data_IF_987897923929
#
_entry.id   IF_987897923929
#
_cell.length_a   1.000
_cell.length_b   1.000
_cell.length_c   1.000
_cell.angle_alpha   90.00
_cell.angle_beta   90.00
_cell.angle_gamma   90.00
#
_symmetry.space_group_name_H-M   'P 1'
#
loop_
_entity.id
_entity.type
_entity.pdbx_description
1 polymer ?
#
# COMPACT_ATOMS: atom_id res chain seq x y z
N UNK A 1 -9.29 -8.34 -43.83
CA UNK A 1 -9.26 -8.88 -42.12
C UNK A 1 -9.42 -7.52 -41.47
N UNK A 2 -9.89 -6.46 -41.25
CA UNK A 2 -10.55 -5.79 -40.73
C UNK A 2 -11.16 -5.74 -39.38
N UNK A 3 -11.53 -5.31 -38.61
CA UNK A 3 -12.26 -5.49 -37.13
C UNK A 3 -12.00 -6.26 -35.92
N UNK A 4 -11.29 -6.63 -35.72
CA UNK A 4 -11.33 -6.96 -34.22
C UNK A 4 -10.58 -6.67 -33.21
N UNK A 5 -10.41 -5.51 -33.36
CA UNK A 5 -10.44 -4.35 -32.35
C UNK A 5 -11.12 -2.65 -32.70
N UNK A 6 -12.19 -3.21 -31.78
CA UNK A 6 -13.20 -1.79 -31.35
C UNK A 6 -12.31 -0.52 -31.55
N UNK A 7 -12.98 0.22 -31.84
CA UNK A 7 -12.35 1.90 -32.13
C UNK A 7 -11.77 2.33 -30.79
N UNK A 8 -10.61 2.12 -30.99
CA UNK A 8 -9.47 2.46 -30.11
C UNK A 8 -9.48 3.77 -29.81
N UNK A 9 -10.67 4.57 -29.18
CA UNK A 9 -10.58 6.26 -28.96
C UNK A 9 -9.07 6.84 -28.95
N UNK A 10 -8.53 7.62 -29.49
CA UNK A 10 -7.44 8.15 -29.74
C UNK A 10 -7.31 8.76 -28.24
N UNK A 11 -8.30 9.18 -27.32
CA UNK A 11 -7.81 9.98 -25.93
C UNK A 11 -7.85 8.42 -24.85
N UNK A 12 -7.62 7.22 -24.79
CA UNK A 12 -7.40 6.08 -24.64
C UNK A 12 -6.31 6.30 -24.25
N UNK A 13 -5.35 6.19 -24.90
CA UNK A 13 -3.80 6.32 -24.78
C UNK A 13 -3.33 7.85 -24.06
N UNK A 14 -3.82 8.88 -24.17
CA UNK A 14 -3.27 9.97 -24.00
C UNK A 14 -3.63 9.97 -22.51
N UNK A 15 -4.17 9.49 -22.45
CA UNK A 15 -4.18 9.42 -20.33
C UNK A 15 -3.27 8.55 -19.29
N UNK A 16 -3.11 7.75 -19.91
CA UNK A 16 -2.44 6.77 -19.43
C UNK A 16 -0.14 7.38 -19.88
N UNK A 17 -0.41 7.71 -21.45
CA UNK A 17 0.72 8.32 -21.51
C UNK A 17 1.08 9.69 -20.54
N UNK A 18 0.59 10.15 -20.61
CA UNK A 18 0.51 12.00 -19.68
C UNK A 18 0.93 11.44 -18.32
N UNK A 19 -0.10 10.06 -17.76
CA UNK A 19 0.56 9.77 -16.72
C UNK A 19 1.60 8.93 -16.09
N UNK A 20 2.52 8.28 -17.07
CA UNK A 20 3.79 7.73 -17.12
C UNK A 20 4.64 8.65 -17.40
N UNK A 21 4.12 9.71 -17.92
CA UNK A 21 5.00 11.20 -17.95
C UNK A 21 5.50 11.67 -16.67
N UNK A 22 3.89 11.93 -16.06
CA UNK A 22 3.97 12.33 -14.55
C UNK A 22 4.73 11.79 -13.74
N UNK A 23 4.50 10.58 -13.84
CA UNK A 23 5.03 9.68 -12.69
C UNK A 23 6.69 9.10 -13.45
N UNK A 24 7.43 10.50 -14.46
CA UNK A 24 8.93 10.02 -14.62
C UNK A 24 8.89 8.78 -15.39
N UNK A 25 8.47 7.79 -15.49
CA UNK A 25 8.92 6.48 -16.04
C UNK A 25 8.84 6.41 -17.72
N UNK A 26 8.62 7.90 -18.15
CA UNK A 26 9.07 7.79 -20.08
C UNK A 26 8.89 9.33 -20.05
N UNK A 27 9.95 9.47 -20.96
CA UNK A 27 10.03 10.96 -21.61
C UNK A 27 10.32 10.61 -22.66
N UNK A 28 9.30 12.21 -23.38
CA UNK A 28 9.16 12.42 -25.19
C UNK A 28 10.72 13.28 -25.36
N UNK A 29 11.48 12.74 -26.14
CA UNK A 29 12.15 13.61 -26.90
C UNK A 29 12.67 13.10 -28.52
N UNK A 30 12.27 13.99 -29.03
CA UNK A 30 12.66 14.40 -30.60
C UNK A 30 11.36 13.17 -30.85
N UNK A 31 10.26 13.31 -30.63
CA UNK A 31 8.71 13.16 -30.67
C UNK A 31 8.96 11.39 -30.46
N UNK A 32 10.11 10.61 -29.97
CA UNK A 32 9.81 9.09 -29.74
C UNK A 32 9.57 9.39 -27.89
N UNK A 33 9.23 8.31 -27.63
CA UNK A 33 9.05 7.70 -26.24
C UNK A 33 10.35 6.90 -25.61
N UNK A 34 11.17 7.00 -24.57
CA UNK A 34 12.07 6.65 -24.20
C UNK A 34 11.53 6.31 -22.31
N UNK A 35 12.11 5.11 -22.56
CA UNK A 35 11.95 4.66 -20.76
C UNK A 35 12.91 5.85 -19.88
N UNK A 36 12.50 6.33 -19.18
CA UNK A 36 13.03 7.59 -18.00
C UNK A 36 14.21 6.70 -16.96
N UNK A 37 13.52 4.91 -17.05
CA UNK A 37 13.82 4.45 -15.81
C UNK A 37 14.55 3.24 -16.27
N UNK A 38 15.54 2.58 -15.46
CA UNK A 38 16.43 1.30 -15.67
C UNK A 38 14.89 0.45 -16.17
N UNK A 39 15.16 -0.68 -17.25
CA UNK A 39 14.46 -1.89 -17.84
C UNK A 39 14.03 -2.67 -16.59
N UNK A 40 14.97 -2.86 -15.50
CA UNK A 40 14.99 -3.84 -14.42
C UNK A 40 13.58 -3.56 -13.51
N UNK A 41 13.58 -2.05 -13.30
CA UNK A 41 12.71 -1.64 -12.57
C UNK A 41 11.13 -1.70 -12.92
N UNK A 42 10.88 -2.40 -14.23
CA UNK A 42 9.67 -2.49 -14.86
C UNK A 42 9.85 -3.72 -15.81
N UNK A 43 10.60 -4.51 -15.19
CA UNK A 43 11.12 -5.87 -16.22
C UNK A 43 9.56 -6.97 -16.06
N UNK A 44 8.62 -6.75 -14.56
CA UNK A 44 8.04 -7.61 -14.27
C UNK A 44 6.52 -6.98 -13.88
N UNK A 45 5.19 -7.28 -13.99
CA UNK A 45 4.51 -6.07 -12.72
C UNK A 45 5.14 -6.40 -11.56
N UNK A 46 5.48 -7.16 -11.00
CA UNK A 46 5.76 -7.06 -9.22
C UNK A 46 6.90 -5.73 -9.26
N UNK A 47 7.98 -5.99 -10.00
CA UNK A 47 9.06 -4.77 -10.31
C UNK A 47 8.28 -3.15 -10.68
N UNK A 48 7.46 -3.34 -11.52
CA UNK A 48 6.25 -2.37 -11.96
C UNK A 48 5.35 -1.60 -10.82
N UNK A 49 5.05 -2.37 -10.12
CA UNK A 49 4.19 -2.21 -8.84
C UNK A 49 5.08 -1.83 -7.74
N UNK A 50 6.28 -2.27 -7.74
CA UNK A 50 7.18 -1.50 -6.85
C UNK A 50 7.52 -0.02 -6.50
N UNK A 51 7.76 -0.30 -7.80
CA UNK A 51 8.66 1.42 -8.48
C UNK A 51 7.55 2.53 -8.12
N UNK A 52 6.55 1.63 -9.03
CA UNK A 52 5.51 3.22 -9.02
C UNK A 52 4.57 3.43 -7.44
N UNK A 53 4.68 1.84 -6.77
CA UNK A 53 3.78 2.32 -5.55
C UNK A 53 5.27 3.10 -4.62
N UNK A 54 6.43 3.19 -4.46
CA UNK A 54 7.47 3.93 -3.91
C UNK A 54 7.51 4.70 -4.34
N UNK A 55 7.39 5.55 -5.69
CA UNK A 55 7.49 6.51 -5.96
C UNK A 55 6.34 7.18 -5.86
N UNK A 56 4.70 7.01 -6.14
CA UNK A 56 4.07 7.78 -5.73
C UNK A 56 3.32 7.77 -3.98
N UNK A 57 3.98 7.13 -3.30
CA UNK A 57 4.05 7.49 -1.72
C UNK A 57 4.97 7.27 -1.18
N UNK A 58 5.91 7.92 -1.24
CA UNK A 58 7.14 8.80 -1.33
C UNK A 58 7.01 10.68 -0.99
N UNK A 59 6.11 10.48 -2.40
CA UNK A 59 5.64 12.23 -2.37
C UNK A 59 4.43 12.39 -1.39
N UNK A 60 4.76 12.58 -0.15
CA UNK A 60 3.47 12.82 1.25
C UNK A 60 3.17 14.14 1.08
N UNK A 61 3.17 15.06 0.15
CA UNK A 61 2.18 16.44 -0.02
C UNK A 61 1.22 16.12 -1.29
N UNK A 62 1.04 14.68 -2.23
CA UNK A 62 0.48 14.59 -3.08
C UNK A 62 -1.12 14.12 -2.38
N UNK A 63 -1.52 14.54 -3.54
CA UNK A 63 -3.20 14.20 -3.16
C UNK A 63 -3.85 12.65 -3.04
N UNK A 64 -2.72 12.12 -4.13
CA UNK A 64 -2.66 10.20 -3.59
C UNK A 64 -2.37 10.11 -2.65
N UNK A 65 -0.88 10.34 -1.75
CA UNK A 65 -0.88 10.14 -0.42
C UNK A 65 -1.76 10.33 0.44
N UNK A 66 -1.94 11.94 0.58
CA UNK A 66 -3.56 12.34 1.83
C UNK A 66 -4.58 11.76 1.31
N UNK A 67 -5.15 11.25 0.36
CA UNK A 67 -6.14 10.20 0.15
C UNK A 67 -6.05 9.22 0.85
N UNK A 68 -4.71 8.42 0.41
CA UNK A 68 -4.54 6.92 1.33
C UNK A 68 -4.08 6.96 3.02
N UNK A 69 -3.23 8.17 3.32
CA UNK A 69 -3.45 8.38 4.41
C UNK A 69 -4.89 8.40 5.23
N UNK A 70 -5.33 9.57 4.36
CA UNK A 70 -6.79 9.65 5.27
C UNK A 70 -7.94 8.33 5.15
N UNK A 71 -7.87 7.48 3.76
CA UNK A 71 -8.22 6.16 4.17
C UNK A 71 -8.00 5.56 4.80
N UNK A 72 -7.30 5.22 5.39
CA UNK A 72 -5.96 3.99 6.05
C UNK A 72 -6.46 4.38 7.62
N UNK A 73 -6.89 5.92 7.75
CA UNK A 73 -6.93 6.06 9.53
C UNK A 73 -8.64 6.16 9.81
N UNK A 74 -9.49 5.64 8.71
CA UNK A 74 -10.63 5.02 9.30
C UNK A 74 -10.33 3.78 9.63
N UNK A 75 -9.49 3.05 9.30
CA UNK A 75 -9.78 1.46 10.36
C UNK A 75 -11.06 0.99 10.58
N UNK A 76 -12.03 0.66 11.15
CA UNK A 76 -13.00 -0.01 10.64
C UNK A 76 -14.45 0.74 10.46
N UNK A 77 -14.29 1.63 10.56
CA UNK A 77 -15.18 2.83 9.54
C UNK A 77 -14.89 2.67 8.07
N UNK A 78 -13.67 2.47 7.59
CA UNK A 78 -14.06 1.97 6.04
C UNK A 78 -14.77 1.17 5.85
N UNK A 79 -14.61 0.16 6.73
CA UNK A 79 -15.59 -0.86 6.42
C UNK A 79 -17.36 -1.09 6.34
N UNK A 80 -17.70 0.34 6.83
CA UNK A 80 -19.09 0.85 6.94
C UNK A 80 -19.06 1.45 5.80
N UNK A 81 -17.99 2.03 5.14
CA UNK A 81 -18.67 2.26 3.46
C UNK A 81 -18.92 1.54 2.60
N UNK A 82 -20.27 1.78 2.32
CA UNK A 82 -20.94 0.67 1.07
C UNK A 82 -20.56 0.81 -0.63
N UNK A 83 -20.00 1.98 -0.49
CA UNK A 83 -19.63 2.37 -2.10
C UNK A 83 -18.79 3.89 -1.98
N UNK A 84 -17.52 3.95 -3.36
CA UNK A 84 -16.74 5.03 -3.36
C UNK A 84 -16.87 5.99 -2.94
N UNK A 85 -18.62 6.70 -2.73
CA UNK A 85 -18.85 7.79 -2.45
C UNK A 85 -19.17 8.09 -1.37
N UNK A 86 -19.32 6.67 0.01
CA UNK A 86 -19.57 7.20 0.94
C UNK A 86 -18.13 7.38 1.54
N UNK A 87 -17.27 6.39 1.02
CA UNK A 87 -15.79 6.30 0.81
C UNK A 87 -15.39 7.45 0.54
N UNK A 88 -15.23 8.43 -0.16
CA UNK A 88 -15.53 10.16 -0.61
C UNK A 88 -15.53 11.03 0.19
N UNK A 89 -16.87 10.55 1.19
CA UNK A 89 -17.49 11.45 2.21
C UNK A 89 -16.84 11.65 3.35
N UNK A 90 -16.43 10.20 3.82
CA UNK A 90 -15.59 9.90 4.84
C UNK A 90 -14.28 10.36 4.66
N UNK A 91 -13.55 11.02 3.86
CA UNK A 91 -12.38 11.50 3.19
C UNK A 91 -12.39 12.92 3.50
N UNK A 92 -13.86 13.13 3.07
CA UNK A 92 -13.28 14.71 3.12
C UNK A 92 -13.89 15.45 4.64
N UNK A 93 -14.38 14.49 5.09
CA UNK A 93 -14.62 15.03 6.91
C UNK A 93 -13.55 14.80 7.38
N UNK A 94 -12.46 14.44 7.08
CA UNK A 94 -10.74 14.35 7.46
C UNK A 94 -10.18 15.43 7.07
N UNK A 95 -11.29 16.30 6.59
CA UNK A 95 -10.54 17.93 6.09
C UNK A 95 -9.53 17.08 4.13
N UNK A 96 -9.61 16.05 3.89
CA UNK A 96 -8.96 16.01 2.41
C UNK A 96 -9.83 16.14 1.30
N UNK A 97 -9.90 17.45 0.02
CA UNK A 97 -10.47 17.28 -0.88
C UNK A 97 -9.91 16.36 -1.98
N UNK A 98 -11.05 15.53 -2.13
CA UNK A 98 -11.63 15.15 -2.98
C UNK A 98 -12.59 14.88 -4.51
N UNK A 99 -12.23 14.08 -5.55
CA UNK A 99 -13.27 14.45 -6.98
C UNK A 99 -13.63 13.01 -6.50
N UNK A 100 -14.63 12.78 -7.72
CA UNK A 100 -14.92 10.91 -7.82
C UNK A 100 -13.87 10.70 -8.79
N UNK A 101 -13.39 11.53 -10.09
CA UNK A 101 -12.34 10.89 -10.63
C UNK A 101 -11.21 10.42 -9.94
N UNK A 102 -10.55 11.26 -8.88
CA UNK A 102 -9.72 11.43 -7.80
C UNK A 102 -9.88 9.90 -7.06
N UNK A 103 -10.76 9.87 -6.69
CA UNK A 103 -11.09 8.66 -5.98
C UNK A 103 -11.28 7.22 -6.46
N UNK A 104 -11.62 7.48 -8.17
CA UNK A 104 -11.74 6.00 -8.57
C UNK A 104 -10.20 5.69 -9.17
N UNK A 105 -9.63 6.61 -9.68
CA UNK A 105 -7.96 6.29 -9.70
C UNK A 105 -7.54 6.02 -8.28
N UNK A 106 -7.56 6.62 -7.68
CA UNK A 106 -7.13 5.98 -6.17
C UNK A 106 -7.50 4.74 -5.72
N UNK A 107 -8.43 3.82 -5.63
CA UNK A 107 -9.01 2.75 -5.44
C UNK A 107 -8.23 1.84 -6.32
N UNK A 108 -8.74 1.89 -7.40
CA UNK A 108 -7.54 1.10 -8.63
C UNK A 108 -6.09 1.22 -7.97
N UNK A 109 -5.61 2.45 -7.63
CA UNK A 109 -3.94 1.77 -8.03
C UNK A 109 -3.81 1.90 -6.06
N UNK A 110 -4.10 1.94 -5.31
CA UNK A 110 -4.10 1.73 -3.65
C UNK A 110 -4.30 -0.01 -3.43
N UNK A 111 -5.85 -0.45 -4.64
CA UNK A 111 -5.51 -1.82 -4.36
C UNK A 111 -4.21 -2.53 -5.45
N UNK A 112 -3.95 -1.69 -7.02
CA UNK A 112 -2.75 -2.62 -7.09
C UNK A 112 -1.54 -2.30 -6.26
N UNK A 113 -1.27 -1.22 -5.59
CA UNK A 113 0.32 -1.23 -4.58
C UNK A 113 0.08 -1.63 -3.43
N UNK A 114 -1.23 -2.98 -3.18
CA UNK A 114 -0.98 -3.61 -2.07
C UNK A 114 -1.87 -3.42 -0.58
N UNK A 115 -2.31 -2.24 -1.20
CA UNK A 115 -3.32 -1.21 0.44
C UNK A 115 -4.44 -1.99 1.03
N UNK A 116 -4.96 -2.92 -0.11
CA UNK A 116 -5.84 -3.37 0.09
C UNK A 116 -6.73 -4.41 -1.06
N UNK A 117 -7.72 -4.70 -1.02
CA UNK A 117 -9.02 -5.61 -1.87
C UNK A 117 -10.00 -4.75 -2.60
N UNK A 118 -10.08 -5.04 -3.50
CA UNK A 118 -12.07 -4.59 -4.17
C UNK A 118 -12.49 -5.52 -4.13
N UNK A 119 -13.48 -5.12 -3.34
CA UNK A 119 -14.57 -6.32 -3.12
C UNK A 119 -15.87 -5.84 -3.44
N UNK A 120 -16.87 -5.97 -4.54
CA UNK A 120 -17.15 -5.03 -5.52
C UNK A 120 -17.09 -3.83 -5.26
N UNK A 121 -18.31 -2.87 -4.40
CA UNK A 121 -17.73 -1.61 -4.64
C UNK A 121 -17.42 -0.98 -3.43
N UNK A 122 -16.70 -2.18 -2.48
CA UNK A 122 -16.16 -1.82 -0.77
C UNK A 122 -14.05 -1.79 -1.32
N UNK A 123 -13.54 -0.65 -0.71
CA UNK A 123 -12.38 -1.21 -0.48
C UNK A 123 -12.16 -1.94 1.21
N UNK A 124 -11.61 -3.34 0.66
CA UNK A 124 -11.45 -3.99 2.08
C UNK A 124 -9.57 -3.88 2.22
N UNK A 125 -9.21 -2.97 3.52
CA UNK A 125 -7.80 -2.63 4.04
C UNK A 125 -6.81 -3.69 4.38
N UNK A 126 -5.88 -4.04 3.24
CA UNK A 126 -4.86 -4.91 3.64
C UNK A 126 -3.55 -5.02 3.35
N UNK A 127 -2.80 -4.29 3.98
CA UNK A 127 -1.20 -4.04 3.53
C UNK A 127 -0.39 -5.20 3.51
N UNK A 128 -0.76 -6.32 3.39
CA UNK A 128 0.45 -7.36 3.00
C UNK A 128 0.83 -7.26 1.55
N UNK A 129 0.41 -6.93 0.44
CA UNK A 129 1.45 -7.31 -0.32
C UNK A 129 2.31 -5.90 -0.51
N UNK A 130 1.86 -4.70 0.27
CA UNK A 130 2.55 -3.78 0.26
C UNK A 130 4.31 -3.66 1.72
N UNK A 131 3.45 -4.08 2.61
CA UNK A 131 4.49 -4.34 3.53
C UNK A 131 5.22 -5.48 2.77
N UNK A 132 5.03 -6.49 2.61
CA UNK A 132 5.69 -7.85 1.75
C UNK A 132 7.09 -7.04 1.26
N UNK A 133 6.15 -6.72 0.09
CA UNK A 133 7.11 -5.70 -0.88
C UNK A 133 8.16 -4.66 -0.57
N UNK A 134 8.00 -3.87 0.32
CA UNK A 134 8.87 -3.31 0.99
C UNK A 134 10.03 -4.31 1.70
N UNK A 135 9.69 -5.10 2.57
CA UNK A 135 10.32 -6.53 3.22
C UNK A 135 11.18 -7.24 2.03
N UNK A 136 10.92 -7.50 0.81
CA UNK A 136 12.06 -7.87 -0.19
C UNK A 136 12.93 -7.27 -0.56
N UNK A 137 13.01 -5.52 -0.54
CA UNK A 137 13.87 -4.79 -0.76
C UNK A 137 14.91 -4.26 0.44
N UNK A 138 13.97 -4.67 1.72
CA UNK A 138 14.87 -4.17 2.83
C UNK A 138 15.94 -4.60 3.21
N UNK A 139 16.88 -3.76 3.40
CA UNK A 139 18.62 -4.12 3.81
C UNK A 139 19.13 -4.00 5.28
N UNK A 140 18.32 -3.17 5.79
CA UNK A 140 18.58 -3.00 7.42
C UNK A 140 17.70 -3.44 8.57
N UNK A 141 17.17 -4.43 7.95
CA UNK A 141 16.60 -5.47 9.21
C UNK A 141 17.34 -6.78 9.06
N UNK A 142 17.77 -7.40 10.37
CA UNK A 142 18.41 -8.51 10.74
C UNK A 142 17.31 -9.78 10.19
N UNK A 143 17.96 -10.03 8.80
CA UNK A 143 17.20 -11.95 8.88
C UNK A 143 17.27 -13.00 9.75
N UNK A 144 16.18 -13.68 10.29
CA UNK A 144 16.11 -14.41 11.43
C UNK A 144 16.06 -14.33 12.65
N UNK A 145 16.56 -13.17 12.76
CA UNK A 145 16.99 -12.34 14.00
C UNK A 145 15.74 -12.06 14.84
N UNK A 146 15.44 -11.87 15.63
CA UNK A 146 14.28 -11.51 16.86
C UNK A 146 14.55 -9.72 16.64
N UNK A 147 13.85 -8.94 15.87
CA UNK A 147 13.78 -7.44 16.15
C UNK A 147 12.41 -6.51 17.03
N UNK A 148 12.99 -5.65 17.98
CA UNK A 148 12.11 -5.63 18.89
C UNK A 148 11.02 -4.77 17.66
N UNK A 149 9.64 -4.44 18.51
CA UNK A 149 8.67 -3.95 17.79
C UNK A 149 8.74 -2.55 17.63
N UNK A 150 9.52 -1.71 18.21
CA UNK A 150 9.38 -0.48 18.04
C UNK A 150 10.66 -0.04 16.66
N UNK A 151 11.88 -1.01 17.04
CA UNK A 151 12.60 -0.61 15.79
C UNK A 151 11.66 -0.99 14.44
N UNK A 152 11.23 -2.14 14.45
CA UNK A 152 10.39 -2.82 13.16
C UNK A 152 9.27 -1.67 13.07
N UNK A 153 8.78 -0.83 13.31
CA UNK A 153 7.79 -0.13 13.08
C UNK A 153 8.72 1.32 13.03
N UNK A 154 9.65 1.88 13.21
CA UNK A 154 10.07 2.72 13.04
C UNK A 154 11.11 2.47 11.80
N UNK A 155 11.48 1.50 11.07
CA UNK A 155 11.52 0.97 10.16
C UNK A 155 10.56 1.05 8.79
N UNK A 156 9.43 0.28 9.48
CA UNK A 156 8.23 0.44 8.47
C UNK A 156 7.43 1.51 8.47
N UNK A 157 7.76 2.45 9.22
CA UNK A 157 6.94 3.62 9.08
C UNK A 157 8.19 5.24 7.97
N UNK A 158 9.03 4.69 8.21
CA UNK A 158 10.08 4.92 7.22
C UNK A 158 9.84 4.47 5.30
N UNK A 159 9.86 3.41 5.37
CA UNK A 159 9.70 2.60 4.21
C UNK A 159 8.19 2.44 3.52
N UNK A 160 7.46 2.96 4.53
CA UNK A 160 5.76 2.73 4.24
C UNK A 160 5.48 4.03 4.63
N UNK A 161 5.55 5.22 4.45
CA UNK A 161 5.00 6.37 5.62
C UNK A 161 3.62 7.21 5.37
N UNK A 162 2.56 6.05 4.10
CA UNK A 162 1.19 6.00 4.23
C UNK A 162 0.47 5.50 5.12
N UNK A 163 1.25 3.93 6.14
CA UNK A 163 0.69 3.38 7.22
C UNK A 163 0.86 3.95 8.01
N UNK A 164 1.18 5.46 8.23
CA UNK A 164 1.67 5.87 9.92
C UNK A 164 0.35 6.36 10.32
N UNK A 165 -0.62 6.75 9.51
CA UNK A 165 -1.74 7.26 9.90
C UNK A 165 -2.88 6.51 10.37
N UNK A 166 -2.36 5.31 9.73
CA UNK A 166 -3.28 3.96 10.34
C UNK A 166 -3.46 3.63 12.05
N UNK A 167 -2.25 4.27 12.51
CA UNK A 167 -2.08 3.70 13.90
C UNK A 167 -2.59 4.90 15.02
N UNK A 168 -2.25 4.87 16.19
CA UNK A 168 -2.73 5.75 17.26
C UNK A 168 -1.60 4.75 18.30
N UNK A 169 -0.70 5.99 18.67
CA UNK A 169 0.09 5.23 19.71
C UNK A 169 0.70 3.74 19.35
N UNK A 170 0.65 2.90 20.57
CA UNK A 170 1.22 1.76 20.37
C UNK A 170 -0.12 0.48 19.86
N UNK A 171 -1.23 1.06 19.07
CA UNK A 171 -1.97 0.46 18.34
C UNK A 171 -2.00 0.56 17.26
N UNK A 172 -1.88 -0.54 16.16
CA UNK A 172 -1.82 -0.45 14.91
C UNK A 172 -3.12 -0.45 13.89
N UNK A 173 -3.00 0.18 13.12
CA UNK A 173 -4.13 0.18 12.23
C UNK A 173 -4.88 -1.37 11.46
N UNK A 174 -6.14 -1.21 11.26
CA UNK A 174 -6.42 -2.53 10.31
C UNK A 174 -5.74 -2.89 9.15
N UNK A 175 -5.55 -2.15 8.65
CA UNK A 175 -4.60 -2.53 7.41
C UNK A 175 -3.41 -2.96 7.47
N UNK A 176 -2.66 -2.27 8.15
CA UNK A 176 -1.45 -2.98 8.98
C UNK A 176 -1.59 -4.52 9.53
N UNK A 177 -2.42 -4.35 10.35
CA UNK A 177 -2.52 -5.46 11.44
C UNK A 177 -2.99 -6.98 10.59
N UNK A 178 -4.02 -6.82 9.69
CA UNK A 178 -4.73 -7.80 8.69
C UNK A 178 -2.66 -8.04 7.64
N UNK A 179 -2.10 -7.13 7.40
CA UNK A 179 -1.15 -7.23 6.80
C UNK A 179 -0.18 -8.42 7.02
N UNK A 180 0.09 -7.48 8.43
CA UNK A 180 0.99 -8.75 9.53
C UNK A 180 0.66 -10.24 9.73
N UNK A 181 -0.43 -10.28 10.15
CA UNK A 181 -1.20 -11.35 9.88
C UNK A 181 -0.91 -12.44 8.54
N UNK A 182 -1.14 -11.72 7.72
CA UNK A 182 -0.63 -12.47 6.21
C UNK A 182 0.19 -12.65 6.11
N UNK A 183 1.33 -12.02 6.59
CA UNK A 183 2.87 -12.33 6.54
C UNK A 183 3.39 -13.26 7.54
N UNK A 184 2.62 -13.45 8.70
CA UNK A 184 2.94 -14.13 10.27
C UNK A 184 2.00 -16.02 9.16
N UNK A 185 1.00 -15.79 9.03
CA UNK A 185 0.03 -17.11 8.25
C UNK A 185 0.81 -17.71 6.86
N UNK A 186 1.76 -16.89 6.57
CA UNK A 186 2.53 -17.36 5.37
C UNK A 186 4.15 -18.15 5.30
N UNK A 187 4.58 -17.47 6.81
CA UNK A 187 5.70 -17.71 7.02
C UNK A 187 6.85 -16.66 6.83
N UNK A 188 6.52 -15.44 5.92
CA UNK A 188 7.17 -14.68 5.86
C UNK A 188 7.93 -13.65 7.00
N UNK A 189 6.82 -13.64 7.87
CA UNK A 189 6.89 -13.27 9.54
C UNK A 189 6.82 -13.73 10.32
N UNK A 190 7.63 -13.73 11.31
CA UNK A 190 7.24 -14.30 12.72
C UNK A 190 6.73 -13.13 13.92
N UNK A 191 5.27 -13.06 13.89
CA UNK A 191 5.18 -11.77 15.33
C UNK A 191 4.73 -12.77 16.76
N UNK A 192 5.54 -12.26 17.12
CA UNK A 192 6.18 -12.73 18.97
C UNK A 192 5.52 -11.92 19.98
N UNK A 193 4.35 -12.38 20.92
CA UNK A 193 4.23 -11.68 21.87
C UNK A 193 5.39 -12.40 23.14
N UNK A 194 6.28 -11.43 23.58
CA UNK A 194 7.00 -12.18 24.75
C UNK A 194 6.46 -11.38 26.09
N UNK A 195 6.17 -12.21 27.34
CA UNK A 195 5.42 -12.01 28.55
C UNK A 195 5.82 -10.35 29.30
N UNK A 196 7.55 -10.07 28.96
CA UNK A 196 7.73 -8.99 29.81
C UNK A 196 8.84 -8.03 28.76
N UNK A 197 8.31 -8.01 27.79
CA UNK A 197 8.55 -7.04 26.67
C UNK A 197 7.42 -5.82 26.43
N UNK A 198 7.80 -4.65 26.17
CA UNK A 198 6.81 -3.50 25.40
C UNK A 198 6.22 -4.23 24.63
N UNK A 199 4.93 -3.79 24.06
CA UNK A 199 3.89 -4.57 23.05
C UNK A 199 3.14 -3.54 22.56
N UNK A 200 3.30 -3.72 21.19
CA UNK A 200 1.96 -3.03 20.36
C UNK A 200 1.01 -4.15 20.19
N UNK A 201 -0.17 -3.36 20.16
CA UNK A 201 -1.57 -3.78 20.45
C UNK A 201 -1.81 -4.09 18.40
N UNK A 202 -2.28 -5.19 18.09
CA UNK A 202 -2.69 -5.43 16.49
C UNK A 202 -4.10 -4.86 16.82
N UNK A 203 -4.85 -4.26 15.35
CA UNK A 203 -6.02 -4.26 15.37
C UNK A 203 -7.21 -5.53 15.75
N UNK A 204 -7.86 -5.54 16.95
CA UNK A 204 -8.51 -7.04 17.67
C UNK A 204 -9.46 -7.39 16.76
N UNK A 205 -9.25 -8.60 16.90
CA UNK A 205 -10.61 -9.35 16.42
C UNK A 205 -10.37 -10.79 17.45
N UNK A 206 -12.13 -11.33 17.68
CA UNK A 206 -12.24 -12.10 18.44
C UNK A 206 -12.19 -13.41 18.28
N UNK A 207 -11.68 -13.68 16.98
CA UNK A 207 -11.64 -14.89 16.96
C UNK A 207 -9.51 -15.14 16.46
N UNK A 208 -8.91 -14.38 17.06
CA UNK A 208 -7.86 -14.03 16.45
C UNK A 208 -6.95 -14.49 18.17
N UNK A 209 -6.11 -15.22 18.34
CA UNK A 209 -5.12 -15.46 19.60
C UNK A 209 -3.94 -14.46 19.94
N UNK A 210 -3.39 -13.91 18.90
CA UNK A 210 -2.70 -13.07 18.69
C UNK A 210 -2.65 -11.44 18.34
N UNK A 211 -3.13 -11.08 19.63
CA UNK A 211 -3.83 -9.27 19.39
C UNK A 211 -2.69 -8.40 19.76
N UNK A 212 -1.50 -8.61 20.17
CA UNK A 212 0.08 -7.83 20.85
C UNK A 212 1.15 -8.86 20.93
N UNK A 213 1.72 -7.62 20.18
CA UNK A 213 3.41 -8.20 19.73
C UNK A 213 4.22 -7.02 20.37
N UNK A 214 5.30 -7.71 20.43
CA UNK A 214 6.66 -7.69 21.60
C UNK A 214 7.95 -7.27 20.43
N UNK A 215 8.03 -9.06 19.73
CA UNK A 215 8.71 -8.62 18.17
C UNK A 215 8.79 -8.96 17.16
N UNK A 216 9.09 -8.80 15.99
CA UNK A 216 9.05 -9.87 14.56
C UNK A 216 10.29 -10.37 14.05
N UNK A 217 10.21 -11.50 13.59
CA UNK A 217 11.20 -12.04 12.98
C UNK A 217 11.04 -12.23 11.07
N UNK A 218 11.99 -11.76 10.83
CA UNK A 218 11.88 -11.85 9.26
C UNK A 218 12.58 -12.98 8.36
N UNK A 219 11.39 -13.80 7.67
CA UNK A 219 12.13 -15.34 7.31
C UNK A 219 12.80 -14.46 5.79
N UNK A 220 14.07 -14.94 6.45
CA UNK A 220 14.88 -15.29 4.39
C UNK A 220 14.53 -15.41 2.98
N UNK A 221 13.29 -15.96 3.02
CA UNK A 221 12.38 -16.29 2.04
C UNK A 221 11.59 -15.28 1.14
N UNK A 222 11.38 -14.20 0.99
CA UNK A 222 10.66 -13.60 0.76
C UNK A 222 10.34 -12.93 -0.29
N UNK A 223 11.02 -13.93 -1.65
CA UNK A 223 11.06 -13.95 -2.98
C UNK A 223 9.77 -14.70 -4.09
#
# INVERSE_FOLDING_TARGET
MSAIMGHIDENAFSYPLSYAQDLELIALRDGKYYLSVPKELVASINDFRFYTARTALSRTDSPFFRITSAVLSLNEALLLCRNLSELAQAVIQQGVEVSEYNMRGWRFWASFFGLGYIHKFQFVPNAFIRIRDALCQQQSLPIGEMIDVQTFFSWLETSCPELVSSRKDNRIGLAVSNGLRVLHNTGAVTLVNQPDAGKWKLYQFAAESLNDISHVRISGGLS
#
